data_IF_781855384253
#
_entry.id   IF_781855384253
#
_cell.length_a   1.000
_cell.length_b   1.000
_cell.length_c   1.000
_cell.angle_alpha   90.00
_cell.angle_beta   90.00
_cell.angle_gamma   90.00
#
_symmetry.space_group_name_H-M   'P 1'
#
loop_
_entity.id
_entity.type
_entity.pdbx_description
1 polymer ?
#
# COMPACT_ATOMS: atom_id res chain seq x y z
N UNK A 1 -13.84 -0.98 -5.04
CA UNK A 1 -12.79 -1.10 -4.93
C UNK A 1 -11.81 -1.94 -6.31
N UNK A 2 -10.70 -1.72 -6.43
CA UNK A 2 -10.07 -2.44 -7.25
C UNK A 2 -8.50 -2.56 -6.60
N UNK A 3 -7.95 -3.62 -7.03
CA UNK A 3 -6.76 -4.66 -6.34
C UNK A 3 -5.88 -4.48 -7.69
N UNK A 4 -4.53 -4.25 -7.52
CA UNK A 4 -3.45 -3.81 -8.40
C UNK A 4 -2.37 -4.82 -7.93
N UNK A 5 -1.18 -4.96 -8.48
CA UNK A 5 -0.05 -5.76 -7.94
C UNK A 5 1.07 -4.89 -8.42
N UNK A 6 2.52 -5.15 -7.60
CA UNK A 6 3.37 -4.23 -8.08
C UNK A 6 4.68 -4.69 -7.41
N UNK A 7 5.76 -4.51 -8.63
CA UNK A 7 7.19 -5.11 -7.81
C UNK A 7 7.70 -4.12 -6.41
N UNK A 8 7.88 -2.79 -6.41
CA UNK A 8 8.31 -1.76 -5.77
C UNK A 8 7.41 -0.57 -5.65
N UNK A 9 7.66 0.25 -4.09
CA UNK A 9 7.30 1.62 -4.48
C UNK A 9 8.57 2.90 -4.67
N UNK A 10 8.08 3.69 -4.81
CA UNK A 10 8.79 4.71 -5.55
C UNK A 10 8.50 6.13 -4.03
N UNK A 11 9.78 6.66 -3.89
CA UNK A 11 9.58 8.01 -2.95
C UNK A 11 9.77 7.75 -1.52
N UNK A 12 9.65 9.08 -0.67
CA UNK A 12 9.16 8.73 0.73
C UNK A 12 7.90 9.60 1.37
N UNK A 13 7.05 10.34 0.03
CA UNK A 13 6.27 11.01 0.36
C UNK A 13 4.94 9.90 0.47
N UNK A 14 3.82 9.78 1.89
CA UNK A 14 2.45 9.36 1.47
C UNK A 14 1.31 10.30 0.78
N UNK A 15 0.89 9.49 0.17
CA UNK A 15 0.65 8.22 -0.06
C UNK A 15 2.06 7.61 -1.08
N UNK A 16 2.36 6.09 -0.99
CA UNK A 16 3.53 6.02 -1.24
C UNK A 16 3.57 5.30 -2.49
N UNK A 17 4.05 5.81 -3.90
CA UNK A 17 3.82 5.54 -5.56
C UNK A 17 4.53 4.39 -5.29
N UNK A 18 3.16 3.48 -5.43
CA UNK A 18 3.75 1.73 -6.25
C UNK A 18 4.06 1.98 -7.74
N UNK A 19 5.05 1.25 -8.21
CA UNK A 19 5.64 1.39 -9.64
C UNK A 19 5.92 0.05 -9.83
N UNK A 20 6.46 -0.42 -11.39
CA UNK A 20 5.84 -1.80 -11.95
C UNK A 20 5.05 -2.72 -11.76
N UNK A 21 3.88 -2.40 -11.97
CA UNK A 21 2.39 -3.00 -12.52
C UNK A 21 2.64 -4.48 -12.62
N UNK A 22 2.17 -5.11 -12.58
CA UNK A 22 2.53 -6.46 -12.73
C UNK A 22 0.90 -7.31 -12.99
N UNK A 23 0.62 -7.99 -13.71
CA UNK A 23 -0.60 -8.95 -13.83
C UNK A 23 -0.74 -10.15 -12.75
N UNK A 24 -1.47 -10.80 -12.24
CA UNK A 24 -1.80 -11.36 -11.10
C UNK A 24 -1.14 -12.84 -11.38
N UNK A 25 -0.56 -13.61 -13.20
CA UNK A 25 -0.17 -14.45 -12.92
C UNK A 25 1.29 -14.19 -12.88
N UNK A 26 1.55 -13.22 -12.75
CA UNK A 26 3.01 -13.01 -12.49
C UNK A 26 3.37 -13.26 -11.23
N UNK A 27 2.31 -13.66 -10.31
CA UNK A 27 2.90 -13.96 -8.76
C UNK A 27 3.55 -14.97 -8.26
N UNK A 28 2.87 -15.99 -9.34
CA UNK A 28 2.84 -17.88 -9.15
C UNK A 28 4.73 -17.79 -8.81
N UNK A 29 5.37 -17.16 -9.33
CA UNK A 29 7.57 -17.25 -9.80
C UNK A 29 8.05 -16.38 -8.93
N UNK A 30 7.37 -15.30 -7.96
CA UNK A 30 7.63 -14.38 -6.98
C UNK A 30 7.97 -14.74 -5.70
N UNK A 31 9.69 -14.19 -5.05
CA UNK A 31 9.43 -14.37 -3.57
C UNK A 31 8.80 -13.25 -3.27
N UNK A 32 8.63 -11.84 -3.96
CA UNK A 32 8.55 -10.38 -3.60
C UNK A 32 7.66 -10.02 -3.99
N UNK A 33 6.54 -9.48 -3.71
CA UNK A 33 5.55 -8.52 -4.37
C UNK A 33 5.13 -7.39 -3.64
N UNK A 34 4.33 -6.32 -4.18
CA UNK A 34 3.11 -5.46 -3.65
C UNK A 34 1.77 -5.82 -4.19
N UNK A 35 0.71 -6.21 -3.04
CA UNK A 35 -0.39 -6.20 -3.43
C UNK A 35 -1.44 -4.82 -2.72
N UNK A 36 -2.04 -4.26 -3.52
CA UNK A 36 -2.64 -2.76 -3.39
C UNK A 36 -3.98 -2.66 -3.67
N UNK A 37 -4.96 -2.13 -2.75
CA UNK A 37 -5.87 -1.75 -2.87
C UNK A 37 -6.53 -0.32 -3.36
N UNK A 38 -7.13 0.16 -4.00
CA UNK A 38 -7.42 1.06 -4.44
C UNK A 38 -8.98 1.75 -4.86
N UNK A 39 -9.46 2.97 -4.12
CA UNK A 39 -10.61 3.25 -4.18
C UNK A 39 -11.51 3.50 -5.88
N UNK A 40 -12.93 4.21 -6.29
CA UNK A 40 -13.25 4.44 -7.43
C UNK A 40 -12.85 5.73 -7.68
N UNK A 41 -11.63 6.17 -7.10
CA UNK A 41 -11.07 7.31 -7.58
C UNK A 41 -9.40 7.44 -8.03
N UNK A 42 -9.10 6.25 -7.96
CA UNK A 42 -7.73 5.93 -7.93
C UNK A 42 -6.90 6.27 -6.89
N UNK A 43 -7.54 6.53 -5.74
CA UNK A 43 -6.68 6.37 -4.87
C UNK A 43 -6.57 5.40 -3.83
N UNK A 44 -4.62 5.06 -3.63
CA UNK A 44 -4.26 4.25 -2.52
C UNK A 44 -5.36 4.09 -0.96
N UNK A 45 -5.79 2.93 -0.64
CA UNK A 45 -6.37 3.06 0.54
C UNK A 45 -5.34 2.08 1.16
N UNK A 46 -5.03 0.90 0.63
CA UNK A 46 -3.98 -0.05 1.24
C UNK A 46 -2.67 -0.89 0.28
N UNK A 47 -1.54 -0.78 0.96
CA UNK A 47 -0.70 -2.01 -0.18
C UNK A 47 -0.66 -2.92 1.03
N UNK A 48 0.10 -4.07 0.80
CA UNK A 48 0.71 -5.06 1.45
C UNK A 48 1.67 -5.29 0.88
N UNK A 49 3.39 -5.63 1.26
CA UNK A 49 4.52 -6.39 0.69
C UNK A 49 4.22 -7.74 1.40
N UNK A 50 4.61 -8.35 -0.15
CA UNK A 50 4.14 -10.10 0.65
C UNK A 50 5.70 -10.22 0.84
N UNK A 51 6.81 -11.22 1.18
CA UNK A 51 7.94 -11.68 0.93
C UNK A 51 7.42 -13.33 1.22
N UNK A 52 7.64 -14.24 0.49
CA UNK A 52 7.75 -15.54 0.39
C UNK A 52 5.99 -15.99 0.90
N UNK A 53 5.07 -15.37 0.81
CA UNK A 53 3.85 -15.31 1.17
C UNK A 53 3.56 -14.51 2.37
N UNK A 54 4.06 -14.09 3.25
CA UNK A 54 4.22 -13.29 4.40
C UNK A 54 4.21 -12.35 4.45
N UNK A 55 3.21 -11.50 4.92
CA UNK A 55 2.92 -10.26 5.10
C UNK A 55 4.24 -9.13 6.26
N UNK A 56 4.85 -8.55 4.95
CA UNK A 56 6.62 -8.06 5.51
C UNK A 56 5.99 -6.36 5.98
N UNK A 57 5.21 -5.71 5.84
CA UNK A 57 4.77 -4.09 6.07
C UNK A 57 3.03 -4.27 5.34
N UNK A 58 2.52 -3.34 6.03
CA UNK A 58 1.12 -2.92 5.76
C UNK A 58 1.15 -1.58 5.54
N UNK A 59 1.22 -0.62 4.92
CA UNK A 59 -0.05 0.69 4.65
C UNK A 59 -1.16 0.92 4.67
N UNK A 60 -1.93 1.25 5.18
CA UNK A 60 -3.30 1.85 5.55
C UNK A 60 -3.32 3.27 5.31
N UNK A 61 -4.35 3.82 4.31
CA UNK A 61 -4.61 5.61 4.01
C UNK A 61 -6.31 5.71 4.26
N UNK A 62 -6.40 7.20 5.06
CA UNK A 62 -7.53 7.33 4.98
C UNK A 62 -7.58 8.47 4.30
N UNK A 63 -8.87 9.22 3.46
CA UNK A 63 -8.97 10.55 2.91
C UNK A 63 -10.11 11.30 3.94
N UNK A 64 -9.44 12.70 4.04
CA UNK A 64 -10.60 13.32 4.41
C UNK A 64 -12.00 13.47 2.83
N UNK A 65 -13.14 14.24 3.14
CA UNK A 65 -14.24 14.21 1.83
C UNK A 65 -13.93 14.98 0.64
N UNK A 66 -12.53 16.03 1.10
CA UNK A 66 -12.14 16.50 -0.18
C UNK A 66 -11.10 16.02 -0.38
N UNK A 67 -10.37 14.64 -0.45
CA UNK A 67 -9.79 13.26 -0.97
C UNK A 67 -7.99 14.17 -0.51
N UNK A 68 -8.09 14.74 0.62
CA UNK A 68 -6.71 15.16 1.16
C UNK A 68 -6.12 14.03 1.91
N UNK A 69 -5.03 13.38 1.93
CA UNK A 69 -4.42 12.47 2.99
C UNK A 69 -4.50 12.61 4.26
N UNK A 70 -5.26 12.13 4.87
CA UNK A 70 -5.92 13.00 7.06
C UNK A 70 -5.05 11.41 7.36
N UNK A 71 -4.37 10.38 7.36
CA UNK A 71 -4.28 9.14 8.25
C UNK A 71 -3.26 8.61 7.07
N UNK A 72 -1.87 7.91 7.72
CA UNK A 72 -1.85 6.65 7.33
C UNK A 72 -0.83 6.04 8.59
N UNK A 73 -1.59 4.64 8.59
CA UNK A 73 -1.50 3.43 9.46
C UNK A 73 0.00 2.82 8.71
N UNK A 74 1.05 2.28 9.17
CA UNK A 74 1.88 1.79 8.62
C UNK A 74 2.39 0.57 9.84
N UNK A 75 1.98 -0.99 9.39
CA UNK A 75 2.54 -2.02 10.42
C UNK A 75 3.24 -2.23 9.89
N UNK A 76 4.08 -3.47 11.02
CA UNK A 76 5.13 -4.11 10.35
C UNK A 76 4.69 -5.65 11.48
N UNK A 77 5.30 -6.63 10.87
CA UNK A 77 5.12 -7.65 12.00
C UNK A 77 5.95 -7.43 13.30
N UNK A 78 5.91 -8.20 14.41
CA UNK A 78 6.41 -7.48 15.83
C UNK A 78 6.83 -6.19 16.48
N UNK A 79 6.44 -5.26 15.35
CA UNK A 79 6.56 -3.82 16.14
C UNK A 79 5.05 -3.09 16.42
N UNK A 80 5.07 -2.20 17.28
CA UNK A 80 3.92 -1.34 17.35
C UNK A 80 3.79 -0.56 15.84
N UNK A 81 1.54 -0.53 15.62
CA UNK A 81 1.61 -0.08 14.24
C UNK A 81 2.36 1.82 14.67
N UNK A 82 2.79 1.91 13.51
CA UNK A 82 2.93 3.95 13.37
C UNK A 82 1.97 4.43 12.87
N UNK A 83 1.07 5.59 13.43
CA UNK A 83 0.33 6.62 13.31
C UNK A 83 0.74 7.77 12.57
N UNK A 84 0.77 8.34 11.39
CA UNK A 84 0.81 9.61 11.02
C UNK A 84 -0.74 10.29 10.32
N UNK A 85 -1.16 11.35 11.57
CA UNK A 85 -2.08 11.94 11.22
C UNK A 85 -1.51 13.59 10.55
N UNK A 86 -2.49 13.57 9.51
CA UNK A 86 -1.88 14.65 9.03
C UNK A 86 -3.07 16.15 9.04
N UNK A 87 -2.89 17.26 9.82
CA UNK A 87 -3.80 18.71 9.59
C UNK A 87 -4.37 18.62 8.44
N UNK A 88 -5.12 19.46 8.11
CA UNK A 88 -6.05 19.89 7.08
C UNK A 88 -5.66 21.78 6.86
#
# INVERSE_FOLDING_TARGET
>A
MTRRYFLATNGVKLPLKLVSEIAPEALANRNTFIRADYDEAERLLRFEKIVYGDIELTHIYDYDANGALRRAEIVMPDEDPTIVDFLA
#
